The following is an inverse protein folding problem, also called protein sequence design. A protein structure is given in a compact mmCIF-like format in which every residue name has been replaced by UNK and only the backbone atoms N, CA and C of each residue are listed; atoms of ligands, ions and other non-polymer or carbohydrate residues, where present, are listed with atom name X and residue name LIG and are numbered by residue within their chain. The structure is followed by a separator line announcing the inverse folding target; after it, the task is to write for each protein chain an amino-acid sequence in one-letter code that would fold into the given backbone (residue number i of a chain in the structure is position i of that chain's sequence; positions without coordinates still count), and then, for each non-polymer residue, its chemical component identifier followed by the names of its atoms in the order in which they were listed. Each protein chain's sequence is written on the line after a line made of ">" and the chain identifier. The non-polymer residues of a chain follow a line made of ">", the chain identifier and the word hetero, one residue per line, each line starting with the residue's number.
data_IF_484594170669
#
_entry.id   IF_484594170669
#
_cell.length_a   1.000
_cell.length_b   1.000
_cell.length_c   1.000
_cell.angle_alpha   90.00
_cell.angle_beta   90.00
_cell.angle_gamma   90.00
#
_symmetry.space_group_name_H-M   'P 1'
#
loop_
_entity.id
_entity.type
_entity.pdbx_description
1 polymer ?
#
# COMPACT_ATOMS: atom_id res chain seq x y z
N UNK A 1 37.88 6.04 36.57
CA UNK A 1 36.78 6.43 35.05
C UNK A 1 36.39 5.47 34.28
N UNK A 2 38.22 4.82 33.80
CA UNK A 2 38.27 3.81 32.72
C UNK A 2 36.95 2.41 33.03
N UNK A 3 36.70 1.70 33.83
CA UNK A 3 35.94 0.52 33.98
C UNK A 3 34.93 0.68 34.01
N UNK A 4 33.90 1.88 34.36
CA UNK A 4 32.67 2.00 34.16
C UNK A 4 32.03 2.05 32.35
N UNK A 5 33.02 2.50 31.97
CA UNK A 5 32.96 2.76 30.66
C UNK A 5 33.15 1.69 29.64
N UNK A 6 34.08 0.41 30.13
CA UNK A 6 34.11 -0.91 29.70
C UNK A 6 32.99 -1.38 29.71
N UNK A 7 32.56 -1.32 30.74
CA UNK A 7 31.44 -2.32 31.01
C UNK A 7 30.18 -1.81 30.81
N UNK A 8 29.81 -0.45 30.24
CA UNK A 8 28.52 -0.21 29.30
C UNK A 8 29.01 -0.57 27.98
N UNK A 9 30.44 -0.54 27.39
CA UNK A 9 30.48 -0.77 26.20
C UNK A 9 30.07 -2.60 25.78
N UNK A 10 30.81 -3.06 26.87
CA UNK A 10 30.83 -5.08 26.60
C UNK A 10 28.90 -4.93 26.92
N UNK A 11 28.46 -4.36 27.43
CA UNK A 11 27.31 -4.49 27.74
C UNK A 11 26.14 -3.99 26.33
N UNK A 12 26.72 -2.95 25.78
CA UNK A 12 25.96 -2.57 24.63
C UNK A 12 26.18 -3.16 23.69
N UNK A 13 27.25 -3.78 23.38
CA UNK A 13 28.02 -5.17 22.32
C UNK A 13 27.33 -6.34 22.61
N UNK A 14 26.31 -6.50 23.71
CA UNK A 14 25.82 -7.37 23.98
C UNK A 14 24.25 -7.59 23.30
N UNK A 15 24.11 -5.92 24.01
CA UNK A 15 22.07 -5.48 23.54
C UNK A 15 22.11 -5.37 21.95
N UNK A 16 23.60 -5.22 21.30
CA UNK A 16 23.26 -4.98 20.08
C UNK A 16 23.31 -6.52 19.39
N UNK A 17 24.17 -7.67 20.08
CA UNK A 17 24.32 -8.66 19.01
C UNK A 17 22.89 -9.40 19.09
N UNK A 18 22.16 -9.12 20.35
CA UNK A 18 21.06 -9.85 20.61
C UNK A 18 19.82 -9.42 19.87
N UNK A 19 20.31 -8.34 19.21
CA UNK A 19 19.24 -7.69 18.53
C UNK A 19 19.07 -8.40 16.90
N UNK A 20 20.63 -8.40 16.61
CA UNK A 20 20.71 -8.83 15.43
C UNK A 20 20.75 -10.27 14.88
N UNK A 21 20.44 -11.39 15.66
CA UNK A 21 20.25 -12.79 16.05
C UNK A 21 18.58 -13.01 15.92
N UNK A 22 17.57 -11.57 15.61
CA UNK A 22 16.43 -12.27 15.16
C UNK A 22 16.43 -11.05 14.14
N UNK A 23 15.66 -11.94 12.60
CA UNK A 23 15.68 -11.35 11.21
C UNK A 23 17.04 -11.56 10.50
N UNK A 24 17.39 -12.37 9.71
CA UNK A 24 16.59 -12.50 8.06
C UNK A 24 16.80 -14.01 7.91
N UNK A 25 16.26 -14.81 7.97
CA UNK A 25 16.30 -16.23 6.85
C UNK A 25 16.41 -15.56 5.45
N UNK A 26 17.75 -15.14 4.49
CA UNK A 26 17.84 -14.88 3.74
C UNK A 26 17.19 -16.57 3.13
N UNK A 27 15.72 -16.33 1.93
CA UNK A 27 15.39 -16.85 1.35
C UNK A 27 15.85 -16.54 -0.43
N UNK A 28 17.05 -17.08 -0.81
CA UNK A 28 17.56 -16.97 -2.16
C UNK A 28 16.12 -17.75 -2.93
N UNK A 29 15.64 -16.98 -4.04
CA UNK A 29 14.41 -16.81 -4.82
C UNK A 29 15.75 -17.14 -6.17
N UNK A 30 15.56 -18.47 -6.57
CA UNK A 30 16.30 -18.91 -8.01
C UNK A 30 15.84 -18.01 -9.50
N UNK A 31 16.25 -17.14 -10.05
CA UNK A 31 15.56 -16.44 -11.31
C UNK A 31 15.59 -17.58 -12.50
N UNK A 32 14.41 -18.56 -12.23
CA UNK A 32 13.66 -19.30 -13.28
C UNK A 32 12.71 -18.77 -13.82
N UNK A 33 13.01 -18.09 -15.18
CA UNK A 33 12.12 -17.18 -15.80
C UNK A 33 11.23 -18.48 -17.04
N UNK A 34 10.48 -19.09 -16.12
CA UNK A 34 9.49 -20.22 -16.80
C UNK A 34 8.14 -19.43 -16.64
N UNK A 35 8.07 -19.12 -17.79
CA UNK A 35 6.86 -19.11 -18.67
C UNK A 35 5.58 -19.83 -18.13
N UNK A 36 4.82 -19.00 -17.15
CA UNK A 36 3.34 -19.27 -16.15
C UNK A 36 2.45 -19.49 -17.56
N UNK A 37 2.43 -21.01 -17.98
CA UNK A 37 1.26 -21.26 -18.84
C UNK A 37 0.63 -21.44 -17.85
N UNK A 38 -1.38 -20.92 -18.06
CA UNK A 38 -2.33 -20.53 -16.97
C UNK A 38 -2.58 -21.72 -16.92
N UNK A 39 -2.20 -22.61 -16.07
CA UNK A 39 -3.41 -24.07 -16.19
C UNK A 39 -3.96 -23.04 -14.52
N UNK A 40 -5.49 -23.55 -14.83
CA UNK A 40 -6.71 -22.90 -13.95
C UNK A 40 -6.32 -24.07 -12.85
N UNK A 41 -5.62 -24.10 -11.89
CA UNK A 41 -5.35 -25.09 -10.44
C UNK A 41 -6.82 -24.16 -9.93
N UNK A 42 -7.59 -25.06 -9.89
CA UNK A 42 -9.03 -24.61 -8.83
C UNK A 42 -8.69 -24.64 -7.24
N UNK A 43 -8.44 -23.23 -6.56
CA UNK A 43 -8.07 -23.54 -5.15
C UNK A 43 -8.71 -23.58 -4.61
N UNK A 44 -8.02 -24.83 -3.70
CA UNK A 44 -8.81 -25.43 -2.73
C UNK A 44 -8.43 -24.73 -1.66
N UNK A 45 -9.58 -24.04 -1.04
CA UNK A 45 -9.64 -23.60 0.34
C UNK A 45 -10.01 -24.48 1.98
N UNK A 46 -9.17 -24.28 2.71
CA UNK A 46 -9.26 -24.46 4.09
C UNK A 46 -10.68 -24.12 5.18
N UNK A 47 -11.30 -24.98 5.16
CA UNK A 47 -12.85 -24.46 5.93
C UNK A 47 -12.53 -24.83 7.03
N UNK A 48 -12.75 -24.07 8.17
CA UNK A 48 -12.15 -24.89 9.49
C UNK A 48 -14.05 -24.42 10.41
N UNK A 49 -13.61 -25.42 10.94
CA UNK A 49 -15.27 -25.62 11.80
C UNK A 49 -15.59 -24.45 12.82
N UNK A 50 -17.22 -24.05 13.08
CA UNK A 50 -17.24 -23.00 13.47
C UNK A 50 -17.05 -22.87 15.08
N UNK A 51 -16.51 -21.60 15.18
CA UNK A 51 -16.22 -21.01 16.91
C UNK A 51 -14.59 -21.73 16.78
N UNK A 52 -14.21 -21.57 15.51
CA UNK A 52 -12.48 -21.86 15.61
C UNK A 52 -11.46 -20.30 15.55
N UNK A 53 -10.58 -19.98 15.96
CA UNK A 53 -9.93 -18.94 16.26
C UNK A 53 -8.82 -19.16 16.05
N UNK A 54 -7.98 -18.08 15.71
CA UNK A 54 -6.00 -17.70 15.85
C UNK A 54 -6.12 -16.95 16.60
N UNK A 55 -5.02 -17.20 17.50
CA UNK A 55 -4.63 -16.31 18.35
C UNK A 55 -2.97 -15.94 18.19
N UNK A 56 -2.93 -15.12 18.60
CA UNK A 56 -1.16 -14.20 18.53
C UNK A 56 -1.03 -14.00 19.95
N UNK A 57 -0.83 -14.53 20.71
CA UNK A 57 0.33 -13.92 22.01
C UNK A 57 1.75 -13.25 21.98
N UNK A 58 1.64 -11.93 22.13
CA UNK A 58 3.30 -11.43 22.36
C UNK A 58 3.34 -11.37 24.05
N UNK A 59 4.20 -12.04 24.23
CA UNK A 59 4.39 -11.50 25.90
C UNK A 59 6.39 -10.66 26.12
N UNK A 60 6.44 -10.02 26.32
CA UNK A 60 7.69 -8.94 26.68
C UNK A 60 7.92 -8.54 28.29
N UNK A 61 8.84 -9.02 28.79
CA UNK A 61 9.71 -9.20 30.31
C UNK A 61 10.81 -8.44 30.36
N UNK A 62 10.44 -7.01 30.93
CA UNK A 62 11.79 -5.81 31.34
C UNK A 62 12.09 -6.53 32.43
N UNK A 63 13.17 -6.95 32.41
CA UNK A 63 13.71 -6.97 34.24
C UNK A 63 14.13 -5.58 34.09
N UNK A 64 14.58 -4.64 35.22
CA UNK A 64 15.30 -3.65 35.21
C UNK A 64 16.07 -3.76 36.56
N UNK A 65 17.30 -3.19 36.43
CA UNK A 65 18.19 -3.67 37.98
C UNK A 65 18.17 -2.45 38.23
N UNK A 66 17.56 -1.95 39.12
CA UNK A 66 17.75 -0.55 40.33
C UNK A 66 18.35 -0.18 41.78
N UNK A 67 19.16 0.01 42.22
CA UNK A 67 19.26 0.14 43.42
C UNK A 67 18.71 1.83 43.54
N UNK A 68 18.55 1.51 44.91
CA UNK A 68 18.71 0.73 45.93
C UNK A 68 17.57 -0.44 46.56
N UNK A 69 16.40 -0.56 45.87
CA UNK A 69 15.55 -1.65 45.59
C UNK A 69 15.17 -2.36 45.17
N UNK A 70 15.32 -3.94 45.32
CA UNK A 70 14.64 -4.70 44.23
C UNK A 70 15.02 -4.66 42.78
N UNK A 71 14.93 -5.71 42.37
CA UNK A 71 15.09 -6.22 40.84
C UNK A 71 12.96 -6.04 40.79
N UNK A 72 12.71 -5.05 39.51
CA UNK A 72 11.78 -4.77 39.31
C UNK A 72 11.33 -5.63 37.97
N UNK A 73 10.61 -6.18 37.73
CA UNK A 73 10.20 -6.81 36.78
C UNK A 73 8.71 -6.40 35.88
N UNK A 74 8.75 -5.67 35.10
CA UNK A 74 7.32 -5.24 34.23
C UNK A 74 7.12 -6.54 33.06
N UNK A 75 6.06 -7.02 33.10
CA UNK A 75 5.79 -7.62 31.78
C UNK A 75 4.74 -7.16 31.45
N UNK A 76 4.84 -7.06 29.77
CA UNK A 76 3.85 -6.52 28.87
C UNK A 76 3.09 -7.59 28.48
N UNK A 77 1.80 -8.32 28.44
CA UNK A 77 0.65 -8.84 27.57
C UNK A 77 0.59 -8.37 26.34
N UNK A 78 0.38 -8.72 25.12
CA UNK A 78 -0.29 -8.38 23.72
C UNK A 78 -1.17 -9.32 23.20
N UNK A 79 -2.39 -9.34 23.32
CA UNK A 79 -3.27 -10.87 22.50
C UNK A 79 -3.97 -10.04 21.57
N UNK A 80 -3.67 -10.79 20.25
CA UNK A 80 -4.22 -10.38 19.05
C UNK A 80 -5.25 -11.68 18.40
N UNK A 81 -6.21 -11.60 18.54
CA UNK A 81 -7.58 -12.57 18.38
C UNK A 81 -7.83 -12.16 17.48
N UNK A 82 -8.01 -13.09 16.24
CA UNK A 82 -8.75 -13.10 14.94
C UNK A 82 -9.44 -14.66 14.59
N UNK A 83 -11.11 -14.16 14.10
CA UNK A 83 -12.11 -15.29 14.05
C UNK A 83 -11.89 -15.78 12.49
N UNK A 84 -11.37 -17.22 12.38
CA UNK A 84 -11.19 -17.86 11.60
C UNK A 84 -12.37 -18.28 10.36
N UNK A 85 -12.63 -17.98 9.13
CA UNK A 85 -13.33 -18.02 8.12
C UNK A 85 -14.09 -19.27 8.20
N UNK A 86 -15.61 -19.38 8.44
CA UNK A 86 -16.50 -20.72 8.49
C UNK A 86 -16.88 -21.07 7.51
N UNK A 87 -17.50 -19.56 6.60
CA UNK A 87 -18.32 -19.90 5.41
C UNK A 87 -17.38 -19.74 4.02
N UNK A 88 -17.97 -20.63 3.26
CA UNK A 88 -17.51 -20.83 1.99
C UNK A 88 -17.93 -19.40 1.55
N UNK A 89 -18.58 -18.45 1.92
CA UNK A 89 -18.33 -16.97 1.64
C UNK A 89 -17.12 -16.50 1.61
N UNK A 90 -15.86 -16.86 0.78
CA UNK A 90 -15.07 -16.09 0.66
C UNK A 90 -15.65 -14.49 0.65
N UNK A 91 -15.17 -13.71 1.58
CA UNK A 91 -15.58 -12.26 1.46
C UNK A 91 -15.07 -11.77 0.44
N UNK A 92 -15.68 -12.17 -0.67
CA UNK A 92 -14.82 -11.70 -1.94
C UNK A 92 -14.05 -10.59 -2.23
N UNK A 93 -13.48 -9.90 -1.43
CA UNK A 93 -12.41 -9.21 -1.11
C UNK A 93 -12.46 -8.67 -2.22
N UNK A 94 -13.44 -7.38 -2.38
CA UNK A 94 -13.32 -6.38 -4.32
C UNK A 94 -11.92 -6.60 -4.38
N UNK A 95 -11.57 -7.20 -5.31
CA UNK A 95 -9.98 -7.16 -5.83
C UNK A 95 -9.36 -5.63 -5.35
N UNK A 96 -8.68 -6.01 -4.71
CA UNK A 96 -7.59 -4.73 -4.13
C UNK A 96 -7.75 -3.42 -5.38
N UNK A 97 -7.57 -3.60 -6.72
CA UNK A 97 -7.88 -2.51 -7.65
C UNK A 97 -9.50 -2.18 -7.72
N UNK A 98 -10.36 -2.53 -7.23
CA UNK A 98 -11.54 -2.02 -6.66
C UNK A 98 -11.48 -0.67 -5.26
N UNK A 99 -10.84 -1.36 -4.55
CA UNK A 99 -10.57 -0.63 -3.13
C UNK A 99 -9.56 0.87 -4.00
N UNK A 100 -8.16 0.87 -4.27
CA UNK A 100 -7.46 1.13 -5.30
C UNK A 100 -8.38 2.03 -5.86
N UNK A 101 -8.96 2.36 -6.82
CA UNK A 101 -10.19 2.72 -7.68
C UNK A 101 -10.99 3.77 -6.94
N UNK A 102 -11.60 3.27 -6.06
CA UNK A 102 -12.86 4.10 -5.12
C UNK A 102 -11.75 5.32 -4.10
N UNK A 103 -10.72 5.23 -3.94
CA UNK A 103 -9.36 5.87 -3.01
C UNK A 103 -9.54 6.68 -4.21
N UNK A 104 -9.08 6.77 -5.58
CA UNK A 104 -8.57 7.14 -6.08
C UNK A 104 -9.28 8.24 -6.93
N UNK A 105 -10.52 8.27 -6.53
CA UNK A 105 -11.55 9.12 -7.16
C UNK A 105 -12.05 9.92 -5.94
N UNK A 106 -11.65 9.38 -4.71
CA UNK A 106 -11.98 10.70 -3.74
C UNK A 106 -10.19 11.19 -3.92
N UNK A 107 -9.36 10.82 -4.04
CA UNK A 107 -7.85 11.82 -4.20
C UNK A 107 -8.47 12.62 -5.16
N UNK A 108 -9.43 12.36 -6.55
CA UNK A 108 -9.48 13.38 -7.69
C UNK A 108 -10.57 14.45 -7.38
N UNK A 109 -11.41 14.13 -6.43
CA UNK A 109 -12.44 15.18 -6.18
C UNK A 109 -11.41 16.08 -4.99
N UNK A 110 -10.75 15.78 -4.17
CA UNK A 110 -9.91 16.65 -3.78
C UNK A 110 -9.43 17.46 -4.19
N UNK A 111 -8.49 16.60 -5.16
CA UNK A 111 -7.72 17.78 -6.40
C UNK A 111 -8.35 18.56 -6.77
N UNK A 112 -9.57 18.31 -7.20
CA UNK A 112 -10.43 19.15 -8.23
C UNK A 112 -11.14 20.36 -7.16
N UNK A 113 -11.44 20.15 -5.76
CA UNK A 113 -11.78 21.08 -4.48
C UNK A 113 -10.51 21.79 -4.23
N UNK A 114 -9.12 21.80 -4.36
CA UNK A 114 -8.11 22.17 -3.97
C UNK A 114 -7.84 22.85 -5.18
N UNK A 115 -7.91 22.69 -6.41
CA UNK A 115 -7.96 23.85 -7.83
C UNK A 115 -8.83 24.58 -7.99
N UNK A 116 -10.07 24.71 -7.69
CA UNK A 116 -11.22 25.48 -6.96
C UNK A 116 -10.95 26.53 -6.52
N UNK A 117 -10.02 26.15 -5.46
CA UNK A 117 -9.51 27.39 -4.40
C UNK A 117 -8.43 28.28 -5.32
N UNK A 118 -7.90 27.83 -5.83
CA UNK A 118 -6.74 28.24 -6.95
C UNK A 118 -7.67 29.16 -8.23
N UNK A 119 -8.51 29.20 -8.34
CA UNK A 119 -10.12 29.68 -8.96
C UNK A 119 -9.36 29.45 -10.68
N UNK A 120 -9.31 28.28 -10.46
CA UNK A 120 -9.38 27.43 -11.69
C UNK A 120 -10.45 26.29 -11.62
N UNK A 121 -11.04 26.10 -13.12
CA UNK A 121 -12.27 24.75 -13.53
C UNK A 121 -11.50 23.51 -12.84
N UNK A 122 -11.31 23.08 -11.29
CA UNK A 122 -10.65 22.16 -10.93
C UNK A 122 -11.14 20.79 -11.87
N UNK A 123 -12.54 20.80 -12.07
CA UNK A 123 -12.62 19.77 -12.82
C UNK A 123 -12.82 19.29 -13.88
N UNK A 124 -12.61 20.57 -14.72
CA UNK A 124 -11.67 20.26 -16.30
C UNK A 124 -10.25 19.80 -16.12
N UNK A 125 -9.77 20.68 -15.05
CA UNK A 125 -8.37 20.58 -14.94
C UNK A 125 -8.07 18.96 -14.57
N UNK A 126 -8.83 18.00 -13.79
CA UNK A 126 -8.68 16.87 -13.39
C UNK A 126 -8.77 16.26 -14.42
N UNK A 127 -9.83 16.14 -15.43
CA UNK A 127 -10.31 15.43 -16.77
C UNK A 127 -8.98 15.48 -17.63
N UNK A 128 -8.76 16.60 -17.76
CA UNK A 128 -7.68 17.16 -18.71
C UNK A 128 -6.37 16.11 -18.38
N UNK A 129 -5.91 16.20 -16.96
CA UNK A 129 -4.78 15.58 -16.57
C UNK A 129 -5.01 13.62 -16.88
N UNK A 130 -6.07 13.22 -16.53
CA UNK A 130 -6.25 11.81 -16.68
C UNK A 130 -6.47 11.39 -18.24
N UNK A 131 -7.38 12.16 -18.53
CA UNK A 131 -7.08 11.98 -20.81
C UNK A 131 -5.85 12.28 -21.35
N UNK A 132 -4.70 13.17 -21.18
CA UNK A 132 -3.19 13.21 -20.96
C UNK A 132 -2.78 11.96 -20.70
N UNK A 133 -2.84 11.14 -19.55
CA UNK A 133 -2.33 10.46 -19.09
C UNK A 133 -2.41 8.96 -19.80
N UNK A 134 -3.66 8.88 -20.09
CA UNK A 134 -4.61 7.74 -20.88
C UNK A 134 -3.94 7.88 -22.16
N UNK A 135 -3.42 9.02 -22.96
CA UNK A 135 -3.02 9.19 -24.09
C UNK A 135 -1.15 8.76 -24.14
N UNK A 136 -0.95 8.57 -23.16
CA UNK A 136 0.83 8.89 -23.05
C UNK A 136 1.08 7.18 -23.51
N UNK A 137 1.74 6.64 -24.81
CA UNK A 137 2.67 5.73 -24.74
C UNK A 137 3.49 5.01 -23.65
N UNK A 138 3.44 3.67 -23.23
CA UNK A 138 4.09 3.03 -22.52
C UNK A 138 5.25 3.64 -22.72
N UNK A 139 6.10 3.72 -23.98
CA UNK A 139 7.65 3.96 -24.10
C UNK A 139 7.90 5.30 -23.62
N UNK A 140 6.96 5.85 -23.86
CA UNK A 140 7.56 7.39 -22.82
C UNK A 140 7.24 7.61 -21.84
N UNK A 141 6.77 6.95 -21.10
CA UNK A 141 7.63 6.39 -19.62
C UNK A 141 8.54 6.32 -19.17
N UNK A 142 8.86 7.47 -17.65
CA UNK A 142 10.35 7.38 -17.56
C UNK A 142 11.39 8.15 -18.21
N UNK A 143 11.04 9.02 -19.41
CA UNK A 143 11.24 10.12 -20.22
C UNK A 143 11.64 11.73 -19.72
N UNK A 144 10.10 11.72 -18.85
CA UNK A 144 9.71 13.31 -18.35
C UNK A 144 10.31 13.56 -17.31
N UNK A 145 9.45 14.82 -16.54
CA UNK A 145 10.47 15.25 -15.52
C UNK A 145 9.63 14.54 -14.49
N UNK A 146 10.39 14.67 -13.38
CA UNK A 146 10.18 13.75 -12.09
C UNK A 146 8.46 14.02 -11.47
N UNK A 147 8.45 15.54 -11.36
CA UNK A 147 6.47 15.83 -11.19
C UNK A 147 5.43 15.11 -12.84
N UNK A 148 6.14 15.26 -13.94
CA UNK A 148 5.69 14.53 -15.09
C UNK A 148 5.42 13.19 -14.73
N UNK A 149 6.10 12.24 -14.09
CA UNK A 149 5.98 10.81 -13.65
C UNK A 149 5.08 10.91 -12.52
N UNK A 150 5.76 11.71 -11.67
CA UNK A 150 4.41 11.48 -10.63
C UNK A 150 3.59 11.58 -10.83
N UNK A 151 2.39 12.47 -11.56
CA UNK A 151 1.55 12.80 -12.01
C UNK A 151 0.94 11.72 -12.76
N UNK A 152 1.91 11.24 -13.90
CA UNK A 152 0.94 10.06 -14.82
C UNK A 152 1.09 8.74 -13.14
N UNK A 153 1.89 8.69 -12.72
CA UNK A 153 1.19 7.23 -11.53
C UNK A 153 0.33 7.67 -10.82
N UNK A 154 -0.03 9.03 -10.20
CA UNK A 154 -1.53 9.24 -10.00
C UNK A 154 -2.59 9.29 -10.67
N UNK A 155 -2.41 9.91 -11.73
CA UNK A 155 -3.30 9.83 -13.21
C UNK A 155 -4.15 8.49 -13.13
N UNK A 156 -2.95 7.31 -13.95
CA UNK A 156 -3.24 6.57 -14.42
C UNK A 156 -4.22 5.60 -13.94
N UNK A 157 -5.25 4.71 -14.49
CA UNK A 157 -6.24 3.64 -14.08
C UNK A 157 -5.99 2.62 -14.27
N UNK A 158 -6.34 1.81 -13.81
CA UNK A 158 -5.91 0.36 -14.32
C UNK A 158 -7.31 -0.04 -15.50
N UNK A 159 -7.06 -1.02 -16.52
CA UNK A 159 -7.62 -0.84 -17.74
C UNK A 159 -8.39 -1.92 -17.27
N UNK A 160 -9.08 -2.21 -16.17
CA UNK A 160 -9.65 -3.61 -15.93
C UNK A 160 -11.24 -2.79 -15.40
N UNK A 161 -12.61 -3.52 -16.47
CA UNK A 161 -13.44 -3.16 -16.14
C UNK A 161 -14.16 -4.14 -15.07
N UNK A 162 -15.09 -3.77 -14.23
CA UNK A 162 -16.21 -4.41 -13.45
C UNK A 162 -17.02 -4.15 -12.78
N UNK A 163 -18.44 -4.92 -13.58
CA UNK A 163 -19.79 -4.89 -12.91
C UNK A 163 -20.38 -4.15 -11.51
N UNK A 164 -19.29 -4.32 -10.86
CA UNK A 164 -19.44 -3.85 -9.51
C UNK A 164 -19.46 -2.83 -9.15
N UNK A 165 -18.76 -2.06 -10.06
CA UNK A 165 -18.33 -0.21 -10.34
C UNK A 165 -18.58 0.72 -10.96
N UNK A 166 -19.79 1.95 -10.90
CA UNK A 166 -19.87 2.10 -11.80
C UNK A 166 -19.36 2.77 -12.20
N UNK A 167 -19.26 3.27 -13.79
CA UNK A 167 -18.36 4.11 -14.20
C UNK A 167 -18.71 5.73 -13.91
N UNK A 168 -17.60 5.94 -13.72
CA UNK A 168 -17.07 7.48 -13.34
C UNK A 168 -16.67 8.12 -14.47
N UNK A 169 -16.85 9.70 -14.67
CA UNK A 169 -16.53 10.38 -15.70
C UNK A 169 -15.45 10.65 -16.04
N UNK A 170 -14.73 10.24 -15.08
CA UNK A 170 -13.15 10.10 -14.55
C UNK A 170 -12.69 9.12 -15.23
N UNK A 171 -13.08 7.91 -16.00
CA UNK A 171 -12.89 6.53 -16.37
C UNK A 171 -13.42 6.83 -17.78
N UNK A 172 -14.42 7.31 -17.93
CA UNK A 172 -14.93 7.79 -19.51
C UNK A 172 -13.86 8.94 -19.65
N UNK A 173 -13.12 9.75 -19.14
CA UNK A 173 -11.99 10.50 -19.69
C UNK A 173 -10.93 9.86 -20.22
N UNK A 174 -10.49 8.80 -19.37
CA UNK A 174 -9.70 7.71 -19.28
C UNK A 174 -9.82 6.98 -20.52
N UNK A 175 -11.21 6.53 -20.82
CA UNK A 175 -11.17 5.37 -21.87
C UNK A 175 -11.23 5.85 -23.24
N UNK A 176 -12.20 7.16 -23.14
CA UNK A 176 -12.35 7.64 -24.86
C UNK A 176 -11.24 8.46 -25.45
N UNK A 177 -10.45 8.90 -24.61
CA UNK A 177 -8.98 8.95 -24.78
C UNK A 177 -9.08 10.29 -26.45
N UNK A 178 -9.79 10.41 -27.19
CA UNK A 178 -10.13 11.56 -27.80
C UNK A 178 -10.58 13.10 -27.44
N UNK A 179 -10.06 13.83 -28.11
CA UNK A 179 -9.84 15.40 -27.83
C UNK A 179 -9.88 16.25 -26.09
N UNK A 180 -8.75 15.31 -26.05
CA UNK A 180 -8.22 15.86 -24.72
C UNK A 180 -7.85 17.41 -24.79
N UNK A 181 -7.41 18.12 -25.83
CA UNK A 181 -7.63 19.46 -26.28
C UNK A 181 -8.71 20.78 -25.94
N UNK A 182 -10.07 19.48 -26.42
CA UNK A 182 -10.89 20.30 -26.33
C UNK A 182 -11.05 20.54 -24.53
N UNK A 183 -10.77 19.92 -23.59
CA UNK A 183 -10.60 20.13 -22.02
C UNK A 183 -9.57 20.79 -21.37
N UNK A 184 -9.03 21.46 -22.70
CA UNK A 184 -7.49 22.52 -22.58
C UNK A 184 -7.86 24.06 -22.67
N UNK A 185 -9.02 24.06 -22.93
CA UNK A 185 -9.42 25.55 -23.02
C UNK A 185 -9.98 25.95 -21.67
N UNK A 186 -10.32 25.31 -21.19
CA UNK A 186 -11.33 25.56 -19.55
C UNK A 186 -9.57 25.63 -18.66
N UNK A 187 -8.75 24.83 -19.25
CA UNK A 187 -6.71 24.59 -17.95
C UNK A 187 -6.30 24.62 -18.72
N UNK A 188 -5.55 25.64 -19.29
CA UNK A 188 -4.76 26.03 -19.79
C UNK A 188 -3.66 25.17 -19.18
N UNK A 189 -3.05 25.58 -18.07
CA UNK A 189 -2.09 25.39 -17.23
C UNK A 189 -2.19 24.15 -16.26
N UNK A 190 -2.38 22.67 -16.53
CA UNK A 190 -2.42 22.03 -15.42
C UNK A 190 -0.77 21.55 -15.67
N UNK A 191 -0.41 22.00 -14.08
CA UNK A 191 1.03 22.06 -13.73
C UNK A 191 1.83 22.32 -14.45
#
# INVERSE_FOLDING_TARGET
>A
MLINRLRHFILLCIFVRRFEESTVSSMTFSNDSLVRSGRNVGTKYLIFPQGSNVQLVFCLTISTYSKPQGMFTMGTTAGLAWELPYRNTMLYGKPAEVYHRRSRRELYHKVELMLRTQGKDGKACVLKAICKTAGRRREDVGKGSFLEETLHAIFTLPGRWYDIDPMTEYERAYHLGENCDEMHAKCPSVF
#
